data_IF_145342082849
#
_entry.id   IF_145342082849
#
_cell.length_a   1.000
_cell.length_b   1.000
_cell.length_c   1.000
_cell.angle_alpha   90.00
_cell.angle_beta   90.00
_cell.angle_gamma   90.00
#
_symmetry.space_group_name_H-M   'P 1'
#
loop_
_entity.id
_entity.type
_entity.pdbx_description
1 polymer ?
#
# COMPACT_ATOMS: atom_id res chain seq x y z
N UNK A 1 12.80 -4.74 -14.82
CA UNK A 1 13.45 -3.87 -14.21
C UNK A 1 15.10 -4.64 -14.41
N UNK A 2 16.05 -3.87 -14.45
CA UNK A 2 17.31 -4.37 -14.30
C UNK A 2 18.37 -5.57 -13.36
N UNK A 3 19.03 -5.96 -13.17
CA UNK A 3 19.82 -6.71 -11.92
C UNK A 3 21.19 -6.72 -12.54
N UNK A 4 22.34 -6.01 -11.63
CA UNK A 4 23.50 -6.03 -11.95
C UNK A 4 24.71 -6.54 -11.15
N UNK A 5 25.51 -7.19 -11.56
CA UNK A 5 26.82 -7.41 -11.11
C UNK A 5 27.49 -5.91 -10.68
N UNK A 6 27.73 -5.73 -9.64
CA UNK A 6 28.13 -4.14 -8.81
C UNK A 6 29.23 -3.89 -9.69
N UNK A 7 30.22 -4.33 -10.06
CA UNK A 7 31.41 -4.68 -10.71
C UNK A 7 31.75 -4.31 -11.94
N UNK A 8 30.65 -4.88 -12.78
CA UNK A 8 30.15 -4.30 -14.07
C UNK A 8 29.48 -3.32 -14.21
N UNK A 9 28.79 -2.92 -13.28
CA UNK A 9 27.84 -1.18 -13.26
C UNK A 9 28.59 -0.83 -13.30
N UNK A 10 29.50 -0.58 -12.49
CA UNK A 10 30.66 0.57 -12.54
C UNK A 10 30.94 0.75 -13.45
N UNK A 11 31.94 -0.38 -14.37
CA UNK A 11 32.85 -0.45 -15.79
C UNK A 11 31.81 0.27 -16.32
N UNK A 12 30.71 -0.08 -17.08
CA UNK A 12 29.04 0.69 -17.70
C UNK A 12 28.79 2.05 -17.65
N UNK A 13 28.64 2.21 -16.45
CA UNK A 13 28.54 3.45 -15.78
C UNK A 13 29.22 4.69 -16.73
N UNK A 14 30.68 4.08 -16.62
CA UNK A 14 31.87 5.37 -15.97
C UNK A 14 32.11 5.20 -18.18
N UNK A 15 31.31 4.45 -18.79
CA UNK A 15 30.96 4.80 -20.63
C UNK A 15 30.26 5.57 -20.69
N UNK A 16 28.77 5.52 -20.33
CA UNK A 16 27.80 6.30 -20.16
C UNK A 16 28.12 7.60 -20.58
N UNK A 17 27.51 8.32 -22.06
CA UNK A 17 27.72 9.12 -22.22
C UNK A 17 26.41 10.18 -22.33
N UNK A 18 26.53 11.62 -22.31
CA UNK A 18 24.80 12.53 -22.65
C UNK A 18 24.64 12.93 -24.05
N UNK A 19 24.62 11.69 -24.67
CA UNK A 19 24.28 11.76 -26.68
C UNK A 19 23.43 12.20 -26.62
N UNK A 20 22.01 12.69 -25.86
CA UNK A 20 20.55 12.65 -26.53
C UNK A 20 20.66 14.40 -26.64
N UNK A 21 19.32 14.90 -27.00
CA UNK A 21 19.50 16.32 -27.15
C UNK A 21 19.24 17.17 -25.76
N UNK A 22 18.97 16.34 -24.55
CA UNK A 22 18.47 16.94 -23.30
C UNK A 22 19.99 17.11 -22.59
N UNK A 23 21.03 16.31 -23.05
CA UNK A 23 22.00 16.28 -22.10
C UNK A 23 22.13 15.08 -21.07
N UNK A 24 21.30 14.07 -20.71
CA UNK A 24 21.08 12.83 -19.98
C UNK A 24 21.79 12.06 -20.06
N UNK A 25 22.34 11.45 -19.03
CA UNK A 25 22.68 9.87 -19.10
C UNK A 25 21.71 9.15 -18.71
N UNK A 26 21.31 8.16 -19.66
CA UNK A 26 20.34 6.88 -19.93
C UNK A 26 21.23 5.89 -19.16
N UNK A 27 20.66 5.35 -18.49
CA UNK A 27 21.09 3.54 -17.71
C UNK A 27 20.75 3.03 -18.63
N UNK A 28 19.90 3.16 -19.33
CA UNK A 28 19.59 2.09 -20.68
C UNK A 28 20.40 1.94 -21.83
N UNK A 29 21.39 2.73 -21.74
CA UNK A 29 22.51 2.90 -22.92
C UNK A 29 24.24 1.75 -22.19
N UNK A 30 23.96 0.87 -20.68
CA UNK A 30 24.73 0.09 -20.15
C UNK A 30 24.75 -1.09 -21.21
N UNK A 31 23.32 -1.39 -21.57
CA UNK A 31 22.82 -3.03 -22.07
C UNK A 31 23.87 -3.04 -23.93
N UNK A 32 23.75 -1.82 -24.26
CA UNK A 32 24.72 -1.61 -25.43
C UNK A 32 26.07 -1.73 -25.50
N UNK A 33 26.64 -1.18 -24.64
CA UNK A 33 27.68 -0.91 -24.20
C UNK A 33 28.14 -2.87 -23.36
N UNK A 34 27.53 -3.21 -22.44
CA UNK A 34 27.94 -5.07 -22.08
C UNK A 34 27.64 -5.62 -23.58
N UNK A 35 26.92 -5.45 -24.66
CA UNK A 35 26.35 -5.87 -26.11
C UNK A 35 28.27 -6.14 -26.56
N UNK A 36 28.67 -4.61 -26.90
CA UNK A 36 29.62 -4.48 -27.20
C UNK A 36 30.74 -5.28 -26.74
N UNK A 37 30.90 -4.93 -25.48
CA UNK A 37 32.12 -6.35 -24.62
C UNK A 37 31.40 -7.21 -24.43
N UNK A 38 30.64 -8.25 -25.05
CA UNK A 38 30.55 -9.65 -25.04
C UNK A 38 30.65 -9.64 -23.66
N UNK A 39 29.64 -8.93 -22.61
CA UNK A 39 29.15 -9.68 -21.98
C UNK A 39 27.72 -10.12 -22.20
N UNK A 40 27.35 -11.28 -20.98
CA UNK A 40 26.14 -12.38 -20.99
C UNK A 40 24.97 -10.86 -20.61
N UNK A 41 23.68 -10.62 -21.31
CA UNK A 41 22.69 -10.31 -20.78
C UNK A 41 21.56 -11.26 -21.32
N UNK A 42 20.67 -11.33 -20.00
CA UNK A 42 19.97 -12.05 -20.32
C UNK A 42 18.49 -11.32 -19.98
N UNK A 43 17.29 -11.49 -21.06
CA UNK A 43 16.16 -11.09 -20.81
C UNK A 43 15.11 -11.53 -20.03
N UNK A 44 14.82 -11.49 -18.47
CA UNK A 44 13.84 -11.80 -18.14
C UNK A 44 11.96 -11.73 -18.88
N UNK A 45 11.35 -12.35 -19.18
CA UNK A 45 9.78 -11.06 -19.52
C UNK A 45 9.37 -11.64 -18.23
N UNK A 46 8.02 -10.25 -17.70
CA UNK A 46 8.02 -10.33 -16.26
C UNK A 46 6.18 -10.56 -17.06
N UNK A 47 5.74 -11.74 -16.18
CA UNK A 47 4.64 -11.78 -16.47
C UNK A 47 3.39 -11.02 -16.02
N UNK A 48 3.72 -9.85 -15.18
CA UNK A 48 3.01 -9.02 -14.70
C UNK A 48 3.22 -7.67 -15.32
N UNK A 49 2.64 -7.40 -16.53
CA UNK A 49 2.89 -5.64 -16.74
C UNK A 49 2.39 -4.62 -15.98
N UNK A 50 1.66 -5.19 -14.68
CA UNK A 50 1.42 -4.06 -14.34
C UNK A 50 1.98 -3.54 -12.71
N UNK A 51 2.70 -4.52 -12.88
CA UNK A 51 4.11 -4.63 -11.26
C UNK A 51 5.05 -3.54 -12.11
N UNK A 52 5.10 -3.64 -13.19
CA UNK A 52 6.94 -2.79 -14.03
C UNK A 52 6.56 -1.29 -14.30
N UNK A 53 4.78 -0.76 -14.25
CA UNK A 53 4.57 0.38 -14.64
C UNK A 53 4.74 1.15 -13.93
N UNK A 54 5.71 1.86 -13.57
CA UNK A 54 5.81 3.31 -12.88
C UNK A 54 4.51 3.97 -13.54
N UNK A 55 3.91 4.41 -11.95
CA UNK A 55 2.96 5.36 -12.17
C UNK A 55 3.11 6.81 -12.68
N UNK A 56 2.97 7.23 -13.27
CA UNK A 56 3.35 8.36 -14.36
C UNK A 56 2.52 9.83 -13.92
N UNK A 57 1.19 8.93 -13.54
CA UNK A 57 0.27 10.50 -13.16
C UNK A 57 -1.35 9.94 -12.10
N UNK A 58 -1.71 10.98 -11.33
CA UNK A 58 -2.03 11.38 -10.50
C UNK A 58 -3.52 9.94 -10.48
N UNK A 59 -4.18 10.02 -12.13
CA UNK A 59 -5.02 8.89 -12.25
C UNK A 59 -4.58 7.56 -11.78
N UNK A 60 -3.64 7.01 -12.58
CA UNK A 60 -2.46 5.97 -12.14
C UNK A 60 -2.47 5.67 -10.92
N UNK A 61 -2.25 6.35 -9.66
CA UNK A 61 -2.04 6.77 -8.39
C UNK A 61 -3.25 6.27 -7.71
N UNK A 62 -4.07 6.60 -7.88
CA UNK A 62 -5.57 6.90 -7.56
C UNK A 62 -6.17 5.20 -7.89
N UNK A 63 -6.02 4.80 -9.44
CA UNK A 63 -6.71 3.68 -9.62
C UNK A 63 -5.51 2.62 -8.74
N UNK A 64 -4.57 2.71 -8.96
CA UNK A 64 -3.20 1.47 -7.81
C UNK A 64 -3.89 1.67 -6.06
N UNK A 65 -4.17 3.04 -5.73
CA UNK A 65 -4.43 3.08 -4.62
C UNK A 65 -6.28 2.33 -4.14
N UNK A 66 -6.71 2.52 -5.12
CA UNK A 66 -8.27 1.74 -4.74
C UNK A 66 -8.24 0.45 -5.07
N UNK A 67 -7.14 -0.03 -5.97
CA UNK A 67 -7.24 -1.78 -6.19
C UNK A 67 -6.40 -2.54 -4.65
N UNK A 68 -5.51 -1.63 -3.64
CA UNK A 68 -4.90 -1.45 -2.94
C UNK A 68 -6.28 -1.85 -1.37
N UNK A 69 -7.06 -0.43 -1.58
CA UNK A 69 -7.97 -0.36 -0.52
C UNK A 69 -8.22 -1.67 -0.65
N UNK A 70 -9.30 -2.42 -2.14
CA UNK A 70 -10.00 -3.45 -2.11
C UNK A 70 -9.10 -4.49 -1.50
N UNK A 71 -8.45 -4.83 -1.70
CA UNK A 71 -7.39 -5.96 -1.17
C UNK A 71 -7.39 -5.93 0.38
N UNK A 72 -7.22 -4.80 1.19
CA UNK A 72 -7.11 -4.77 2.42
C UNK A 72 -8.77 -4.95 3.21
N UNK A 73 -9.51 -4.18 2.80
CA UNK A 73 -11.04 -4.79 2.50
C UNK A 73 -11.33 -6.16 2.67
N UNK A 74 -10.85 -6.99 1.71
CA UNK A 74 -10.86 -8.37 1.28
C UNK A 74 -10.61 -9.15 2.64
N UNK A 75 -9.49 -8.58 2.78
CA UNK A 75 -8.49 -9.62 3.91
C UNK A 75 -8.93 -9.48 5.11
N UNK A 76 -9.77 -8.62 5.68
CA UNK A 76 -10.49 -8.40 6.59
C UNK A 76 -12.01 -9.63 6.32
N UNK A 77 -12.76 -9.19 5.86
CA UNK A 77 -13.74 -9.77 5.91
C UNK A 77 -13.59 -11.47 5.31
N UNK A 78 -12.46 -12.02 4.82
CA UNK A 78 -12.27 -12.99 4.86
C UNK A 78 -11.48 -13.45 6.40
N UNK A 79 -11.56 -12.74 7.01
CA UNK A 79 -11.18 -13.14 8.43
C UNK A 79 -12.23 -13.00 9.12
N UNK A 80 -13.34 -12.59 9.01
CA UNK A 80 -14.52 -12.76 9.73
C UNK A 80 -15.00 -11.19 10.36
N UNK A 81 -14.79 -10.41 9.41
CA UNK A 81 -15.07 -8.88 10.21
C UNK A 81 -16.42 -8.64 8.98
N UNK A 82 -17.24 -7.92 9.58
CA UNK A 82 -18.29 -7.56 8.79
C UNK A 82 -17.96 -5.87 8.61
N UNK A 83 -17.97 -6.07 6.96
CA UNK A 83 -17.52 -4.58 6.73
C UNK A 83 -19.06 -4.47 5.73
N UNK A 84 -19.49 -3.29 6.01
CA UNK A 84 -21.12 -3.28 5.65
C UNK A 84 -21.19 -2.69 4.26
N UNK A 85 -20.06 -1.61 4.22
CA UNK A 85 -19.98 -0.96 2.66
C UNK A 85 -18.21 -0.90 2.51
N UNK A 86 -17.77 -1.80 1.46
CA UNK A 86 -16.51 -1.67 1.19
C UNK A 86 -16.17 -1.29 0.88
N UNK A 87 -16.79 -0.05 -0.06
CA UNK A 87 -16.42 1.48 -1.16
C UNK A 87 -16.45 2.76 -0.23
N UNK A 88 -16.93 1.74 0.67
CA UNK A 88 -16.95 3.62 1.73
C UNK A 88 -16.32 3.59 2.85
N UNK A 89 -15.68 2.80 3.45
CA UNK A 89 -14.77 2.34 4.69
C UNK A 89 -13.00 2.09 3.72
N UNK A 90 -12.45 2.98 5.17
CA UNK A 90 -11.36 2.98 4.59
C UNK A 90 -10.42 2.43 6.00
N UNK A 91 -9.49 1.62 5.57
CA UNK A 91 -8.91 1.23 6.48
C UNK A 91 -7.43 1.12 6.00
N UNK A 92 -6.06 2.03 6.98
CA UNK A 92 -4.99 1.33 6.54
C UNK A 92 -3.90 0.30 6.86
N UNK A 93 -3.12 0.10 6.27
CA UNK A 93 -2.41 -1.14 6.58
C UNK A 93 -1.58 -1.20 8.15
N UNK A 94 -0.92 -2.21 8.26
CA UNK A 94 -0.74 -2.60 10.33
C UNK A 94 -2.21 -1.86 10.85
N UNK A 95 -3.32 -2.29 10.57
CA UNK A 95 -4.59 -2.44 11.17
C UNK A 95 -4.88 -3.77 11.70
N UNK A 96 -5.32 -3.98 13.05
CA UNK A 96 -5.89 -5.33 13.58
C UNK A 96 -6.98 -5.09 14.24
N UNK A 97 -7.80 -5.95 13.71
CA UNK A 97 -9.36 -6.45 13.93
C UNK A 97 -9.77 -7.42 14.62
N UNK A 98 -10.30 -7.52 15.28
CA UNK A 98 -11.05 -8.98 15.85
C UNK A 98 -12.09 -9.16 15.36
N UNK A 99 -12.22 -10.96 15.62
CA UNK A 99 -13.56 -11.48 14.86
C UNK A 99 -14.69 -10.97 15.66
N UNK A 100 -15.69 -10.61 14.58
CA UNK A 100 -17.16 -10.11 14.86
C UNK A 100 -17.50 -9.07 15.28
N UNK A 101 -16.46 -8.53 14.99
CA UNK A 101 -16.31 -7.15 14.89
C UNK A 101 -17.04 -6.12 13.34
N UNK A 102 -18.22 -4.90 13.64
CA UNK A 102 -18.46 -4.71 12.68
C UNK A 102 -18.39 -3.59 12.39
N UNK A 103 -17.76 -2.94 11.15
CA UNK A 103 -17.36 -1.89 10.94
C UNK A 103 -18.44 -1.20 9.40
N UNK A 104 -19.15 -0.44 10.43
CA UNK A 104 -20.21 0.73 9.43
C UNK A 104 -19.60 1.40 8.08
N UNK A 105 -20.34 1.80 7.29
CA UNK A 105 -20.24 3.16 6.51
C UNK A 105 -19.56 4.01 6.87
N UNK A 106 -18.76 4.77 5.59
CA UNK A 106 -17.68 6.49 5.87
C UNK A 106 -17.02 6.19 7.22
N UNK A 107 -16.30 5.06 7.51
CA UNK A 107 -15.23 4.82 8.65
C UNK A 107 -14.17 4.96 8.34
N UNK A 108 -13.11 5.83 8.98
CA UNK A 108 -11.89 5.95 8.21
C UNK A 108 -10.74 5.39 9.50
N UNK A 109 -10.16 3.77 9.58
CA UNK A 109 -9.27 3.51 10.70
C UNK A 109 -7.61 3.88 9.82
N UNK A 110 -6.97 4.60 10.50
CA UNK A 110 -5.48 4.99 10.49
C UNK A 110 -4.43 3.84 10.56
N UNK A 111 -3.38 3.78 10.48
CA UNK A 111 -2.51 2.62 10.60
C UNK A 111 -1.96 2.57 12.19
N UNK A 112 -1.58 1.65 12.68
CA UNK A 112 -1.24 1.24 13.62
C UNK A 112 -2.16 1.13 14.96
N UNK A 113 -3.82 1.18 14.42
CA UNK A 113 -4.54 0.44 15.30
C UNK A 113 -5.27 -0.46 15.78
N UNK A 114 -5.69 -1.04 16.90
CA UNK A 114 -5.50 -1.91 17.50
C UNK A 114 -7.47 -1.97 17.51
N UNK A 115 -8.00 -3.31 17.24
CA UNK A 115 -9.61 -3.03 17.79
C UNK A 115 -9.66 -4.36 18.07
N UNK A 116 -10.53 -4.55 19.42
CA UNK A 116 -11.15 -5.73 19.71
C UNK A 116 -11.89 -6.47 19.10
N UNK A 117 -12.57 -7.75 19.47
CA UNK A 117 -13.55 -8.99 18.90
C UNK A 117 -14.73 -7.74 19.06
N UNK A 118 -15.72 -8.41 18.60
CA UNK A 118 -17.03 -7.95 18.27
C UNK A 118 -17.64 -6.56 18.94
N UNK A 119 -16.54 -5.78 18.54
CA UNK A 119 -16.60 -4.38 18.54
C UNK A 119 -17.82 -4.12 16.73
N UNK A 120 -18.34 -2.91 17.51
CA UNK A 120 -18.78 -1.82 16.74
C UNK A 120 -19.03 -0.39 16.13
N UNK A 121 -18.06 -0.71 14.93
CA UNK A 121 -17.64 0.79 14.36
C UNK A 121 -17.81 1.80 13.70
N UNK A 122 -18.47 3.33 14.06
CA UNK A 122 -19.04 4.00 13.14
C UNK A 122 -20.70 3.60 12.89
N UNK A 123 -21.19 4.41 12.28
CA UNK A 123 -21.17 5.01 10.85
C UNK A 123 -20.17 6.22 11.23
N UNK A 124 -19.41 6.79 10.48
CA UNK A 124 -18.46 8.17 9.88
C UNK A 124 -17.73 8.34 11.17
N UNK A 125 -16.95 6.97 12.05
CA UNK A 125 -16.07 7.12 12.54
C UNK A 125 -14.74 7.19 12.16
N UNK A 126 -13.81 8.36 13.11
CA UNK A 126 -12.26 8.85 12.60
C UNK A 126 -11.56 8.09 13.95
N UNK A 127 -10.54 6.91 13.41
CA UNK A 127 -9.81 6.44 14.60
C UNK A 127 -8.36 6.63 13.99
N UNK A 128 -7.94 7.57 15.00
CA UNK A 128 -6.49 8.00 14.96
C UNK A 128 -5.52 6.96 14.89
N UNK A 129 -4.08 7.14 14.43
CA UNK A 129 -3.25 6.37 14.61
C UNK A 129 -3.10 5.92 16.11
N UNK A 130 -2.58 4.74 16.36
CA UNK A 130 -2.23 4.16 17.82
C UNK A 130 -3.32 3.91 18.49
N UNK A 131 -4.49 3.99 17.87
CA UNK A 131 -5.16 3.56 19.11
C UNK A 131 -5.51 1.94 19.31
N UNK A 132 -5.94 2.28 20.79
CA UNK A 132 -6.52 0.50 21.05
C UNK A 132 -8.05 0.88 21.50
N UNK A 133 -8.87 0.12 21.10
CA UNK A 133 -9.78 -0.35 21.57
C UNK A 133 -10.30 -1.64 21.91
N UNK A 134 -10.76 -1.69 23.34
CA UNK A 134 -11.09 -3.35 23.83
C UNK A 134 -11.98 -4.15 22.89
N UNK A 135 -12.12 -5.04 23.34
CA UNK A 135 -13.73 -6.02 23.12
C UNK A 135 -14.63 -5.49 23.43
N UNK A 136 -16.08 -5.82 22.91
CA UNK A 136 -17.31 -5.68 22.90
C UNK A 136 -17.44 -4.01 23.15
N UNK A 137 -16.91 -3.24 22.72
CA UNK A 137 -16.72 -1.49 22.06
C UNK A 137 -17.53 -1.76 21.40
N UNK A 138 -18.33 -0.19 21.36
CA UNK A 138 -18.91 0.68 20.41
C UNK A 138 -18.59 2.03 20.37
N UNK A 139 -18.42 2.38 19.11
CA UNK A 139 -17.21 3.58 19.08
C UNK A 139 -18.20 4.20 17.85
N UNK A 140 -19.00 5.58 17.90
CA UNK A 140 -19.35 6.35 17.37
C UNK A 140 -18.54 8.01 16.85
N UNK A 141 -17.79 8.47 16.05
CA UNK A 141 -17.13 9.44 15.99
C UNK A 141 -15.93 9.08 16.23
N UNK A 142 -15.17 10.60 16.60
CA UNK A 142 -13.22 10.26 16.41
C UNK A 142 -13.02 9.51 17.65
N UNK A 143 -12.09 8.95 17.55
CA UNK A 143 -10.81 8.47 18.94
C UNK A 143 -9.79 8.67 18.29
N UNK A 144 -9.17 9.21 19.69
CA UNK A 144 -7.79 10.00 19.69
C UNK A 144 -7.16 8.92 20.60
N UNK A 145 -5.62 9.16 20.64
CA UNK A 145 -4.75 8.04 21.57
C UNK A 145 -4.30 7.95 22.62
N UNK A 146 -5.98 9.12 23.50
CA UNK A 146 -6.33 8.28 24.92
C UNK A 146 -7.49 8.11 25.12
N UNK A 147 -7.80 6.95 25.38
CA UNK A 147 -9.10 6.51 26.65
C UNK A 147 -10.02 5.46 26.43
N UNK A 148 -9.92 4.50 27.10
CA UNK A 148 -10.39 3.39 27.44
C UNK A 148 -12.22 3.83 27.39
N UNK A 149 -12.69 3.61 25.59
CA UNK A 149 -14.51 4.49 25.98
C UNK A 149 -15.34 3.09 26.34
N UNK A 150 -15.68 2.43 27.46
CA UNK A 150 -16.79 1.69 27.27
C UNK A 150 -18.01 3.10 26.92
N UNK A 151 -18.81 2.19 26.41
CA UNK A 151 -20.56 2.68 26.05
C UNK A 151 -20.59 4.10 26.44
N UNK A 152 -21.12 4.72 25.21
CA UNK A 152 -21.80 5.88 25.04
C UNK A 152 -23.39 5.17 24.97
N UNK A 153 -24.07 5.00 25.70
CA UNK A 153 -25.57 4.66 25.46
C UNK A 153 -26.32 5.48 25.45
N UNK A 154 -27.39 5.53 24.34
CA UNK A 154 -28.55 6.60 23.70
C UNK A 154 -29.57 6.32 24.34
#
# INVERSE_FOLDING_TARGET
>A
MYVFKVKSLLEGLAEIAPRNKKGEFYLTDIISIFYHKGKRIEGLESVNTTEVLGINTQRELAAVNQTRRNEIVRYFMDKGITIVDPANTFIESHVEIGEGTKVNPFTYICKNVVIGQRCCIGPFAYIKADAKIEDDVEVSGTVDKAGLFSRIEG
#
